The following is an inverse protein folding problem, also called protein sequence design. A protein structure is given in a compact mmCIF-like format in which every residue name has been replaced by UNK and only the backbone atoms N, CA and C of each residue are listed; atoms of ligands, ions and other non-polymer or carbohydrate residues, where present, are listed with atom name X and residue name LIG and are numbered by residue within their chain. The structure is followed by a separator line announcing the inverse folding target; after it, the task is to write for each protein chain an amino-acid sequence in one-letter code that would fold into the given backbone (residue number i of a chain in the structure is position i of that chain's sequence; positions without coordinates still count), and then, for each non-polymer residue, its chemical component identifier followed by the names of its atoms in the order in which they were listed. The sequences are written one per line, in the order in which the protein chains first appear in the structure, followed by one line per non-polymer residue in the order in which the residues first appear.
data_IF_955962812412
#
_entry.id   IF_955962812412
#
_cell.length_a   1.000
_cell.length_b   1.000
_cell.length_c   1.000
_cell.angle_alpha   90.00
_cell.angle_beta   90.00
_cell.angle_gamma   90.00
#
_symmetry.space_group_name_H-M   'P 1'
#
loop_
_entity.id
_entity.type
_entity.pdbx_description
1 polymer ?
#
# COMPACT_ATOMS: atom_id res chain seq x y z
N UNK A 1 -0.64 -12.45 2.04
CA UNK A 1 -0.30 -10.93 2.67
C UNK A 1 0.13 -11.10 3.90
N UNK A 2 -0.76 -11.85 5.54
CA UNK A 2 -0.70 -11.91 6.94
C UNK A 2 0.76 -13.10 7.23
N UNK A 3 0.17 -14.27 6.66
CA UNK A 3 1.33 -15.00 6.77
C UNK A 3 2.56 -14.67 6.41
N UNK A 4 2.82 -13.85 5.10
CA UNK A 4 4.24 -13.38 4.91
C UNK A 4 4.65 -11.86 5.55
N UNK A 5 3.80 -10.96 6.42
CA UNK A 5 4.12 -10.03 7.22
C UNK A 5 4.35 -10.90 8.56
N UNK A 6 4.21 -11.85 8.95
CA UNK A 6 4.00 -12.56 10.23
C UNK A 6 5.13 -13.17 10.20
N UNK A 7 5.87 -14.05 9.07
CA UNK A 7 7.22 -14.74 8.65
C UNK A 7 8.86 -13.46 8.64
N UNK A 8 8.02 -12.52 7.77
CA UNK A 8 9.10 -11.32 7.72
C UNK A 8 9.19 -11.13 8.78
N UNK A 9 8.80 -10.28 9.87
CA UNK A 9 8.49 -9.81 11.11
C UNK A 9 9.38 -10.76 11.91
N UNK A 10 8.95 -11.72 11.93
CA UNK A 10 9.71 -12.78 12.77
C UNK A 10 11.01 -13.10 11.98
N UNK A 11 11.22 -12.93 11.09
CA UNK A 11 13.10 -13.17 10.98
C UNK A 11 13.22 -11.78 11.35
N UNK A 12 13.00 -10.63 10.85
CA UNK A 12 13.26 -9.85 11.10
C UNK A 12 14.19 -8.95 13.00
N UNK A 13 13.12 -9.81 13.72
CA UNK A 13 12.87 -9.53 15.18
C UNK A 13 13.94 -10.55 15.58
N UNK A 14 13.90 -11.74 14.93
CA UNK A 14 14.74 -12.57 15.26
C UNK A 14 16.19 -12.25 14.83
N UNK A 15 16.65 -11.63 13.68
CA UNK A 15 17.55 -10.89 12.90
C UNK A 15 18.41 -10.05 14.24
N UNK A 16 17.61 -9.05 14.71
CA UNK A 16 17.96 -8.40 15.48
C UNK A 16 18.06 -8.32 16.76
N UNK A 17 17.85 -9.33 17.64
CA UNK A 17 18.16 -10.42 18.63
C UNK A 17 18.42 -9.58 19.77
N UNK A 18 16.86 -8.49 19.75
CA UNK A 18 17.15 -7.45 20.49
C UNK A 18 17.78 -6.19 21.16
N UNK A 19 18.71 -6.02 19.63
CA UNK A 19 18.98 -4.89 19.03
C UNK A 19 18.02 -3.57 19.28
N UNK A 20 18.23 -2.58 19.48
CA UNK A 20 17.66 -1.57 19.31
C UNK A 20 17.78 -0.54 17.93
N UNK A 21 16.85 -0.29 17.23
CA UNK A 21 17.59 0.26 15.97
C UNK A 21 17.07 1.48 16.25
N UNK A 22 17.81 2.52 15.27
CA UNK A 22 17.49 3.84 14.82
C UNK A 22 15.83 4.22 14.84
N UNK A 23 15.04 4.85 14.90
CA UNK A 23 13.68 4.60 14.93
C UNK A 23 13.85 5.19 13.54
N UNK A 24 14.60 6.12 12.80
CA UNK A 24 14.41 5.53 10.83
C UNK A 24 14.49 4.74 10.59
N UNK A 25 15.18 3.79 10.68
CA UNK A 25 15.46 2.41 10.52
C UNK A 25 14.34 1.29 10.72
N UNK A 26 13.93 1.85 11.87
CA UNK A 26 12.69 1.01 12.59
C UNK A 26 11.17 1.61 11.57
N UNK A 27 11.01 2.80 11.05
CA UNK A 27 10.26 2.99 10.59
C UNK A 27 10.59 2.34 9.18
N UNK A 28 11.82 2.28 8.53
CA UNK A 28 12.02 1.89 6.98
C UNK A 28 11.70 0.84 7.11
N UNK A 29 11.79 -0.53 8.22
CA UNK A 29 11.60 -1.98 8.05
C UNK A 29 9.77 -2.37 8.10
N UNK A 30 9.63 -0.96 8.83
CA UNK A 30 7.57 -1.22 9.12
C UNK A 30 6.96 -1.09 7.44
N UNK A 31 7.67 -0.46 6.71
CA UNK A 31 6.92 0.05 5.54
C UNK A 31 7.25 -0.93 4.75
N UNK A 32 8.39 -1.18 4.64
CA UNK A 32 9.07 -2.65 3.68
C UNK A 32 8.66 -3.62 4.02
N UNK A 33 8.08 -4.52 5.42
CA UNK A 33 7.34 -5.29 5.67
C UNK A 33 5.61 -4.97 4.78
N UNK A 34 5.55 -4.27 4.93
CA UNK A 34 3.28 -3.87 4.78
C UNK A 34 4.19 -4.05 3.40
N UNK A 35 5.11 -3.11 2.19
CA UNK A 35 5.07 -2.84 0.69
C UNK A 35 4.84 -4.77 0.60
N UNK A 36 6.08 -5.44 1.28
CA UNK A 36 6.36 -6.50 0.26
C UNK A 36 4.98 -7.54 0.73
N UNK A 37 4.09 -7.33 1.86
CA UNK A 37 3.20 -8.28 2.13
C UNK A 37 2.00 -8.06 1.29
N UNK A 38 1.85 -6.56 1.15
CA UNK A 38 0.84 -6.33 -0.10
C UNK A 38 1.08 -6.51 -1.19
N UNK A 39 2.20 -6.63 -1.80
CA UNK A 39 2.91 -7.37 -3.51
C UNK A 39 2.61 -8.60 -2.89
N UNK A 40 2.64 -9.45 -2.07
CA UNK A 40 2.57 -10.87 -1.41
C UNK A 40 1.34 -11.09 -1.40
N UNK A 41 -0.12 -10.51 -1.88
CA UNK A 41 -1.55 -10.67 -2.19
C UNK A 41 -2.14 -9.93 -3.02
N UNK A 42 -1.37 -8.99 -3.05
CA UNK A 42 -2.23 -7.90 -4.44
C UNK A 42 -2.48 -8.93 -5.71
N UNK A 43 -1.54 -9.62 -6.19
CA UNK A 43 -1.74 -10.51 -7.33
C UNK A 43 -2.29 -11.55 -7.62
N UNK A 44 -3.75 -11.56 -6.29
CA UNK A 44 -4.25 -12.40 -6.66
C UNK A 44 -5.51 -11.79 -6.57
N UNK A 45 -6.04 -10.20 -6.31
CA UNK A 45 -7.10 -9.83 -6.20
C UNK A 45 -7.57 -9.17 -7.84
N UNK A 46 -6.45 -8.94 -8.78
CA UNK A 46 -6.76 -9.08 -10.33
C UNK A 46 -6.21 -10.30 -10.72
N UNK A 47 -5.83 -10.97 -10.97
CA UNK A 47 -5.51 -12.36 -11.57
C UNK A 47 -6.61 -13.30 -11.22
N UNK A 48 -6.91 -13.26 -10.01
CA UNK A 48 -8.40 -14.44 -9.91
C UNK A 48 -9.51 -13.79 -11.01
N UNK A 49 -9.71 -12.68 -10.89
CA UNK A 49 -11.00 -11.98 -11.43
C UNK A 49 -10.71 -12.74 -13.22
N UNK A 50 -9.50 -11.98 -13.35
CA UNK A 50 -9.27 -11.93 -14.96
C UNK A 50 -9.94 -13.94 -15.06
N UNK A 51 -9.55 -14.69 -14.33
CA UNK A 51 -9.47 -15.98 -14.70
C UNK A 51 -10.39 -16.99 -14.24
N UNK A 52 -11.72 -16.05 -13.65
CA UNK A 52 -12.79 -16.22 -13.39
C UNK A 52 -13.74 -15.71 -14.38
N UNK A 53 -13.20 -14.70 -15.33
CA UNK A 53 -14.30 -14.40 -16.38
C UNK A 53 -15.36 -13.20 -15.52
N UNK A 54 -15.28 -12.68 -14.65
CA UNK A 54 -16.21 -12.23 -14.09
C UNK A 54 -16.12 -10.49 -14.83
N UNK A 55 -14.94 -9.96 -14.89
CA UNK A 55 -14.30 -9.42 -15.84
C UNK A 55 -15.00 -8.42 -16.91
N UNK A 56 -15.57 -9.35 -17.76
CA UNK A 56 -16.21 -9.64 -19.03
C UNK A 56 -17.77 -9.58 -18.57
N UNK A 57 -18.01 -9.74 -17.42
CA UNK A 57 -19.74 -9.42 -17.01
C UNK A 57 -19.75 -8.47 -16.42
N UNK A 58 -19.25 -7.97 -15.24
CA UNK A 58 -19.24 -6.69 -14.81
C UNK A 58 -18.87 -5.27 -15.85
N UNK A 59 -18.13 -5.75 -17.24
CA UNK A 59 -18.10 -4.69 -18.44
C UNK A 59 -19.45 -4.51 -19.01
N UNK A 60 -20.04 -5.90 -18.71
CA UNK A 60 -21.67 -5.50 -19.59
C UNK A 60 -22.77 -4.69 -18.61
N UNK A 61 -22.23 -4.68 -17.70
CA UNK A 61 -23.60 -4.16 -16.34
C UNK A 61 -22.96 -2.87 -15.49
N UNK A 62 -21.90 -2.83 -15.22
CA UNK A 62 -21.35 -2.22 -14.22
C UNK A 62 -21.13 -0.74 -15.04
N UNK A 63 -21.18 0.67 -14.42
CA UNK A 63 -20.78 1.70 -14.46
C UNK A 63 -19.07 1.74 -14.13
N UNK A 64 -18.23 2.14 -14.96
CA UNK A 64 -16.52 2.08 -14.61
C UNK A 64 -16.37 2.15 -13.96
N UNK A 65 -16.51 3.96 -13.28
CA UNK A 65 -16.59 4.34 -11.90
C UNK A 65 -16.97 3.67 -10.43
N UNK A 66 -17.89 2.94 -10.52
CA UNK A 66 -18.71 1.67 -9.36
C UNK A 66 -17.52 0.93 -9.40
N UNK A 67 -17.08 0.27 -10.16
CA UNK A 67 -16.11 -1.06 -10.45
C UNK A 67 -14.75 -0.75 -9.62
N UNK A 68 -14.19 0.41 -10.03
CA UNK A 68 -12.71 1.11 -9.94
C UNK A 68 -12.98 1.29 -8.49
N UNK A 69 -14.07 2.13 -8.08
CA UNK A 69 -14.10 2.80 -6.76
C UNK A 69 -14.09 1.60 -5.40
N UNK A 70 -15.50 0.38 -6.17
CA UNK A 70 -15.23 -0.94 -5.62
C UNK A 70 -14.09 -1.63 -5.05
N UNK A 71 -12.90 -1.64 -6.19
CA UNK A 71 -11.85 -2.01 -6.33
C UNK A 71 -11.15 -2.00 -5.68
N UNK A 72 -10.47 -0.31 -5.29
CA UNK A 72 -10.04 0.34 -4.61
C UNK A 72 -10.38 0.74 -3.05
N UNK A 73 -11.53 0.61 -3.05
CA UNK A 73 -11.80 -0.10 -1.66
C UNK A 73 -11.81 -0.73 -1.17
N UNK A 74 -12.35 -2.04 -1.44
CA UNK A 74 -11.95 -3.23 -1.21
C UNK A 74 -9.92 -3.83 -1.23
N UNK A 75 -9.34 -3.52 -1.90
CA UNK A 75 -7.65 -3.31 -2.05
C UNK A 75 -7.28 -2.42 -0.54
N UNK A 76 -8.07 -1.08 -0.94
CA UNK A 76 -7.56 -0.31 0.77
C UNK A 76 -7.89 -1.32 1.92
N UNK A 77 -9.24 -1.71 2.01
CA UNK A 77 -9.81 -2.79 3.23
C UNK A 77 -9.07 -3.50 3.32
N UNK A 78 -8.39 -4.42 2.73
CA UNK A 78 -7.61 -5.45 3.04
C UNK A 78 -6.14 -4.85 3.34
N UNK A 79 -5.60 -3.86 3.13
CA UNK A 79 -4.42 -3.13 3.25
C UNK A 79 -4.54 -2.86 4.88
N UNK A 80 -5.86 -2.27 5.12
CA UNK A 80 -5.88 -1.70 6.31
C UNK A 80 -5.73 -2.41 7.54
N UNK A 81 -6.33 -3.70 6.98
CA UNK A 81 -6.79 -5.43 8.35
C UNK A 81 -5.40 -5.64 7.87
N UNK A 82 -4.32 -5.58 7.02
CA UNK A 82 -2.51 -6.03 7.22
C UNK A 82 -2.52 -5.55 7.87
N UNK A 83 -2.31 -4.11 7.96
CA UNK A 83 -1.69 -2.93 8.57
C UNK A 83 -2.19 -3.11 10.31
N UNK A 84 -3.52 -3.40 10.76
CA UNK A 84 -4.19 -3.54 11.68
C UNK A 84 -3.53 -4.51 12.44
N UNK A 85 -3.27 -5.38 11.60
CA UNK A 85 -2.10 -6.96 12.09
C UNK A 85 -0.83 -6.70 12.24
N UNK A 86 0.08 -6.03 11.57
CA UNK A 86 1.36 -6.26 11.23
C UNK A 86 1.97 -4.92 12.25
N UNK A 87 1.14 -3.67 12.28
CA UNK A 87 1.61 -2.55 13.17
C UNK A 87 2.10 -2.98 14.47
N UNK A 88 0.45 -3.37 15.13
CA UNK A 88 0.64 -3.70 16.61
C UNK A 88 2.00 -4.74 17.05
N UNK A 89 2.10 -6.16 15.84
CA UNK A 89 2.98 -7.04 16.10
C UNK A 89 4.00 -6.65 16.18
N UNK A 90 4.17 -5.35 15.33
CA UNK A 90 5.86 -5.02 15.19
C UNK A 90 6.32 -4.42 16.42
N UNK A 91 5.46 -3.39 17.05
CA UNK A 91 5.32 -2.37 18.22
C UNK A 91 5.83 -3.71 19.00
N UNK A 92 5.29 -4.47 19.56
CA UNK A 92 5.60 -5.62 20.45
C UNK A 92 6.76 -6.19 20.37
N UNK A 93 6.85 -6.66 19.21
CA UNK A 93 8.33 -7.56 18.68
C UNK A 93 9.56 -6.71 18.31
N UNK A 94 9.50 -5.43 17.89
CA UNK A 94 10.45 -5.01 18.29
C UNK A 94 10.94 -3.64 19.48
N UNK A 95 10.19 -3.66 20.20
CA UNK A 95 10.01 -2.84 21.83
C UNK A 95 10.05 -1.54 21.11
N UNK A 96 8.91 -0.88 19.94
CA UNK A 96 8.91 0.44 19.61
C UNK A 96 8.24 0.73 20.97
N UNK A 97 8.18 2.39 21.54
CA UNK A 97 7.73 3.01 22.20
C UNK A 97 7.38 4.59 20.69
N UNK A 98 5.76 4.69 21.02
CA UNK A 98 5.58 5.18 19.99
C UNK A 98 4.78 6.84 20.94
N UNK A 99 5.70 7.65 20.28
CA UNK A 99 5.32 9.12 21.02
C UNK A 99 4.30 10.11 20.40
N UNK A 100 4.26 9.85 19.62
CA UNK A 100 3.03 10.64 18.51
C UNK A 100 1.90 9.09 17.64
N UNK A 101 0.99 8.84 18.72
CA UNK A 101 -0.02 7.63 18.03
C UNK A 101 -0.79 8.28 16.73
N UNK A 102 -1.43 9.36 16.83
CA UNK A 102 -1.96 10.19 16.17
C UNK A 102 -1.38 10.29 14.86
N UNK A 103 -0.24 10.45 14.54
CA UNK A 103 0.77 10.96 13.49
C UNK A 103 1.29 9.20 12.78
N UNK A 104 1.39 8.17 13.88
CA UNK A 104 1.42 7.03 13.37
C UNK A 104 0.05 6.32 12.57
N UNK A 105 -1.11 6.79 12.80
CA UNK A 105 -2.15 6.32 12.79
C UNK A 105 -2.80 7.20 11.14
N UNK A 106 -2.16 8.60 11.33
CA UNK A 106 -2.18 8.73 9.67
C UNK A 106 -1.50 8.98 8.70
N UNK A 107 -0.13 8.51 9.22
CA UNK A 107 1.22 8.28 8.12
C UNK A 107 0.46 6.33 7.50
N UNK A 108 -0.08 5.76 8.17
CA UNK A 108 -0.20 4.25 8.30
C UNK A 108 -1.68 4.58 7.25
N UNK A 109 -2.61 4.87 7.69
CA UNK A 109 -3.89 5.20 6.69
C UNK A 109 -3.30 6.04 5.08
N UNK A 110 -2.88 7.46 5.18
CA UNK A 110 -2.65 7.53 3.88
C UNK A 110 -1.73 6.67 3.48
N UNK A 111 -0.40 6.19 4.07
CA UNK A 111 0.20 5.09 3.37
C UNK A 111 -0.16 3.87 2.59
N UNK A 112 -1.21 3.63 3.35
CA UNK A 112 -1.99 2.24 3.05
C UNK A 112 -2.87 2.76 1.52
N UNK A 113 -3.33 3.83 1.93
CA UNK A 113 -4.16 4.62 0.85
C UNK A 113 -3.64 4.74 -0.38
N UNK A 114 -2.06 5.26 -0.51
CA UNK A 114 -1.47 5.37 -1.27
C UNK A 114 -1.33 4.13 -2.06
N UNK A 115 -0.11 3.08 -1.50
CA UNK A 115 -0.17 1.96 -2.14
C UNK A 115 -1.47 1.68 -2.70
N UNK A 116 -2.87 1.49 -2.21
CA UNK A 116 -4.00 0.81 -2.72
C UNK A 116 -3.85 1.68 -4.00
N UNK A 117 -3.90 2.84 -3.85
CA UNK A 117 -4.25 3.71 -5.15
C UNK A 117 -3.40 3.40 -6.39
N UNK A 118 -1.95 3.62 -6.24
CA UNK A 118 -0.84 2.84 -7.00
C UNK A 118 -1.25 1.71 -7.51
N UNK A 119 -1.30 0.50 -6.45
CA UNK A 119 -2.12 -1.02 -7.42
C UNK A 119 -2.75 -0.78 -7.78
N UNK A 120 -4.29 0.04 -7.72
CA UNK A 120 -5.40 0.09 -8.63
C UNK A 120 -4.94 0.80 -9.98
N UNK A 121 -4.23 2.32 -10.17
CA UNK A 121 -4.15 2.74 -10.83
C UNK A 121 -2.84 1.84 -11.95
N UNK A 122 -1.70 0.89 -11.42
CA UNK A 122 -0.90 -0.01 -12.27
C UNK A 122 -1.95 -0.98 -12.61
N UNK A 123 -2.43 -1.20 -12.07
CA UNK A 123 -3.86 -2.62 -12.62
C UNK A 123 -4.56 -2.47 -13.18
N UNK A 124 -5.36 -1.15 -13.75
CA UNK A 124 -5.70 -0.51 -14.91
C UNK A 124 -4.91 -0.42 -15.60
N UNK A 125 -3.85 0.18 -16.12
CA UNK A 125 -2.88 -0.12 -16.87
C UNK A 125 -2.49 -1.49 -17.65
N UNK A 126 -2.34 -2.22 -16.57
CA UNK A 126 -1.76 -3.85 -17.15
C UNK A 126 -2.88 -4.73 -17.46
N UNK A 127 -4.44 -3.74 -17.64
CA UNK A 127 -5.53 -4.93 -18.29
C UNK A 127 -5.75 -5.08 -19.34
N UNK A 128 -5.04 -4.31 -20.43
CA UNK A 128 -4.94 -5.42 -21.62
C UNK A 128 -3.47 -5.76 -22.04
N UNK A 129 -2.15 -5.52 -21.12
CA UNK A 129 -1.39 -6.05 -21.15
C UNK A 129 -0.86 -7.74 -21.13
N UNK A 130 -0.94 -8.14 -21.49
CA UNK A 130 -0.62 -10.22 -21.63
C UNK A 130 1.01 -10.51 -20.96
N UNK A 131 1.33 -9.69 -20.57
CA UNK A 131 2.75 -10.18 -19.74
C UNK A 131 2.34 -9.59 -17.91
N UNK A 132 1.44 -10.62 -17.38
CA UNK A 132 0.72 -10.29 -15.80
C UNK A 132 1.13 -9.68 -14.82
N UNK A 133 2.58 -9.66 -14.68
CA UNK A 133 2.68 -9.93 -13.70
C UNK A 133 4.44 -9.14 -12.82
N UNK A 134 5.54 -8.98 -13.77
CA UNK A 134 6.65 -8.03 -13.71
C UNK A 134 6.67 -7.69 -13.61
N UNK A 135 5.69 -6.80 -15.19
CA UNK A 135 5.35 -5.25 -15.21
C UNK A 135 5.04 -4.42 -14.02
N UNK A 136 4.11 -5.80 -13.26
CA UNK A 136 3.42 -4.42 -11.61
C UNK A 136 4.32 -4.46 -11.22
N UNK A 137 5.21 -5.33 -10.53
CA UNK A 137 6.11 -5.07 -9.64
C UNK A 137 7.48 -3.74 -9.99
N UNK A 138 7.98 -4.06 -11.36
CA UNK A 138 8.58 -2.70 -11.94
C UNK A 138 8.03 -1.23 -12.16
N UNK A 139 6.90 -1.39 -11.71
CA UNK A 139 6.02 -0.22 -12.47
C UNK A 139 5.76 0.41 -11.17
N UNK A 140 5.20 -0.30 -9.81
CA UNK A 140 4.98 -0.12 -8.41
C UNK A 140 5.91 0.84 -7.73
N UNK A 141 7.25 0.31 -8.16
CA UNK A 141 8.57 0.65 -7.14
C UNK A 141 8.64 2.09 -7.52
N UNK A 142 8.21 2.64 -9.01
CA UNK A 142 9.14 3.94 -8.90
C UNK A 142 7.57 4.97 -8.23
N UNK A 143 6.22 4.59 -8.82
CA UNK A 143 5.07 4.93 -8.18
C UNK A 143 4.52 5.26 -6.84
N UNK A 144 5.21 3.83 -6.17
CA UNK A 144 5.04 4.50 -4.85
C UNK A 144 5.76 4.84 -4.25
N UNK A 145 7.12 5.17 -4.38
CA UNK A 145 8.55 6.19 -3.69
C UNK A 145 7.68 6.85 -3.21
N UNK A 146 6.98 8.35 -4.33
CA UNK A 146 6.84 9.43 -3.33
C UNK A 146 5.78 9.31 -2.16
N UNK A 147 5.09 8.44 -2.22
CA UNK A 147 4.07 8.15 -1.01
C UNK A 147 5.30 7.51 0.23
N UNK A 148 6.61 6.23 0.08
CA UNK A 148 6.79 5.85 0.89
C UNK A 148 8.12 6.45 2.08
N UNK A 149 8.67 7.71 0.70
CA UNK A 149 9.62 8.89 2.04
C UNK A 149 8.53 9.41 2.99
N UNK A 150 7.62 10.76 2.65
CA UNK A 150 6.79 10.82 4.05
C UNK A 150 6.34 9.68 4.62
N UNK A 151 5.85 8.74 4.50
CA UNK A 151 5.30 7.64 5.52
C UNK A 151 6.76 7.10 6.39
N UNK A 152 7.90 6.74 5.65
CA UNK A 152 8.69 6.64 6.53
C UNK A 152 9.12 7.59 7.24
N UNK A 153 9.23 8.82 7.33
CA UNK A 153 9.98 10.27 8.19
C UNK A 153 8.79 10.47 8.72
N UNK A 154 7.37 10.57 8.60
CA UNK A 154 6.42 10.59 9.93
C UNK A 154 6.31 9.75 10.44
N UNK A 155 6.32 7.99 10.19
CA UNK A 155 6.45 6.74 10.76
C UNK A 155 7.63 7.22 11.93
N UNK A 156 8.96 7.42 11.46
CA UNK A 156 10.25 7.69 11.93
C UNK A 156 9.68 9.25 13.23
N UNK A 157 9.13 9.99 13.11
CA UNK A 157 8.86 11.11 13.73
C UNK A 157 7.91 10.26 15.35
N UNK A 158 7.07 9.82 14.38
CA UNK A 158 6.12 9.18 15.25
C UNK A 158 6.73 7.58 16.42
N UNK A 159 8.21 7.33 15.96
CA UNK A 159 8.88 6.65 17.25
C UNK A 159 9.68 7.63 17.90
N UNK A 160 9.67 8.88 17.78
CA UNK A 160 10.94 10.10 18.19
C UNK A 160 12.52 10.38 17.43
N UNK A 161 11.97 10.19 16.30
CA UNK A 161 13.26 10.95 15.25
C UNK A 161 12.82 12.42 15.17
N UNK A 162 13.97 13.69 15.55
CA UNK A 162 13.28 14.71 14.71
C UNK A 162 12.80 14.93 13.55
N UNK A 163 11.67 15.43 13.34
CA UNK A 163 11.39 16.33 11.96
C UNK A 163 10.59 16.01 11.25
N UNK A 164 9.66 15.28 11.18
CA UNK A 164 8.23 15.23 10.36
C UNK A 164 7.08 15.94 10.78
N UNK A 165 6.60 17.25 10.19
CA UNK A 165 5.41 18.15 10.65
C UNK A 165 4.51 17.74 9.98
N UNK A 166 3.39 18.59 10.18
CA UNK A 166 2.05 17.75 9.54
C UNK A 166 2.10 18.48 8.08
N UNK A 167 3.03 19.10 7.39
CA UNK A 167 3.04 19.55 5.76
C UNK A 167 3.20 17.88 4.69
N UNK A 168 4.30 16.78 5.48
CA UNK A 168 3.88 16.02 4.95
C UNK A 168 2.68 15.09 4.97
N UNK A 169 1.77 14.99 5.57
CA UNK A 169 0.70 14.34 5.61
C UNK A 169 -0.48 14.85 4.56
N UNK A 170 -0.50 16.41 4.28
CA UNK A 170 -0.81 17.38 3.43
C UNK A 170 -0.29 16.98 1.91
N UNK A 171 0.46 16.74 2.03
CA UNK A 171 1.69 16.19 0.46
C UNK A 171 1.93 14.81 0.13
N UNK A 172 1.19 13.85 1.68
CA UNK A 172 0.93 12.65 0.80
C UNK A 172 -0.98 12.42 0.77
N UNK A 173 -1.39 13.23 1.15
CA UNK A 173 -3.28 12.97 1.20
C UNK A 173 -3.04 13.40 -0.77
N UNK A 174 -2.06 14.66 -1.08
CA UNK A 174 -2.95 14.97 -2.28
C UNK A 174 -1.93 14.34 -3.51
N UNK A 175 -0.88 13.26 -3.08
CA UNK A 175 -0.33 12.18 -3.89
C UNK A 175 -1.54 11.23 -4.22
N UNK A 176 -1.93 10.72 -2.79
CA UNK A 176 -2.98 9.68 -3.38
C UNK A 176 -4.35 10.09 -3.43
N UNK A 177 -4.76 11.20 -3.77
CA UNK A 177 -5.87 11.58 -4.40
C UNK A 177 -5.14 12.17 -5.93
N UNK A 178 -4.17 12.70 -6.57
CA UNK A 178 -3.66 12.44 -7.83
C UNK A 178 -3.44 11.28 -8.32
N UNK A 179 -3.14 9.92 -7.64
CA UNK A 179 -3.18 8.54 -7.99
C UNK A 179 -4.63 7.70 -8.36
N UNK A 180 -5.17 8.40 -7.57
CA UNK A 180 -7.01 7.47 -7.45
C UNK A 180 -7.71 8.61 -8.56
N UNK A 181 -7.19 10.09 -8.65
CA UNK A 181 -7.83 10.72 -9.79
C UNK A 181 -7.08 10.20 -11.36
N UNK A 182 -5.98 10.11 -10.95
CA UNK A 182 -5.01 9.27 -12.45
C UNK A 182 -5.63 7.64 -13.14
N UNK A 183 -6.00 7.01 -12.01
CA UNK A 183 -6.54 5.61 -12.07
C UNK A 183 -8.10 5.96 -12.65
N UNK A 184 -9.15 6.66 -11.79
CA UNK A 184 -10.41 7.35 -12.59
C UNK A 184 -10.09 7.38 -13.73
N UNK A 185 -9.16 8.61 -14.83
CA UNK A 185 -9.27 9.18 -15.64
C UNK A 185 -8.74 7.77 -16.89
N UNK A 186 -7.97 7.31 -16.28
CA UNK A 186 -7.12 5.86 -17.11
C UNK A 186 -8.18 5.44 -17.41
N UNK A 187 -8.93 4.76 -16.27
CA UNK A 187 -10.05 3.16 -16.33
C UNK A 187 -11.30 3.56 -17.28
N UNK A 188 -11.62 4.72 -17.57
CA UNK A 188 -12.14 5.42 -17.71
C UNK A 188 -12.45 5.43 -19.41
N UNK A 189 -10.88 6.05 -19.97
CA UNK A 189 -10.14 5.78 -21.33
C UNK A 189 -10.39 4.57 -21.69
N UNK A 190 -9.98 3.46 -21.14
CA UNK A 190 -9.49 2.01 -21.48
C UNK A 190 -10.77 1.53 -21.25
N UNK A 191 -12.16 2.32 -21.08
CA UNK A 191 -13.51 0.93 -21.10
C UNK A 191 -14.50 1.62 -21.89
N UNK A 192 -13.56 3.10 -22.83
CA UNK A 192 -14.59 3.49 -24.19
C UNK A 192 -13.60 2.73 -25.24
N UNK A 193 -12.31 2.72 -25.16
CA UNK A 193 -11.54 2.10 -26.44
C UNK A 193 -12.55 0.91 -27.01
N UNK A 194 -12.86 0.76 -27.76
CA UNK A 194 -13.76 -0.43 -28.45
C UNK A 194 -12.63 -0.84 -29.70
#
# INVERSE_FOLDING_TARGET
MLMFALTTLACASMALQGGSLEPRMQAALLWIILFFASMAGADRVFADESTAGTLLTLRVYGASQAVLLGKLCYTFFLLLVLAAFTVPLFLVFLDVTVKEPLVLLGAVLLGTGGIAAAGTLIAALTTDASTHSGLFSVLMLPVILPVFLPAISLTASSFGADGAGSPYLGAMALYDAILAVGASVLFDSLWYED
#
